data_IF_988462390102
#
_entry.id   IF_988462390102
#
_cell.length_a   1.000
_cell.length_b   1.000
_cell.length_c   1.000
_cell.angle_alpha   90.00
_cell.angle_beta   90.00
_cell.angle_gamma   90.00
#
_symmetry.space_group_name_H-M   'P 1'
#
loop_
_entity.id
_entity.type
_entity.pdbx_description
1 polymer ?
#
# COMPACT_ATOMS: atom_id res chain seq x y z
N UNK A 1 19.94 13.22 10.72
CA UNK A 1 19.51 13.17 12.43
C UNK A 1 19.26 11.71 12.58
N UNK A 2 19.43 11.41 14.22
CA UNK A 2 19.60 10.03 14.43
C UNK A 2 18.59 10.24 15.95
N UNK A 3 18.14 9.37 15.41
CA UNK A 3 16.65 9.66 16.99
C UNK A 3 15.95 7.96 16.96
N UNK A 4 15.61 7.36 18.24
CA UNK A 4 14.77 6.22 18.78
C UNK A 4 13.51 6.62 18.76
N UNK A 5 13.01 6.05 17.93
CA UNK A 5 11.52 6.27 17.65
C UNK A 5 10.47 5.25 19.40
N UNK A 6 9.70 6.30 19.75
CA UNK A 6 9.19 5.56 20.88
C UNK A 6 7.64 5.66 20.77
N UNK A 7 7.18 6.17 19.54
CA UNK A 7 5.43 6.28 19.30
C UNK A 7 5.58 7.11 17.93
N UNK A 8 4.31 6.36 17.13
CA UNK A 8 4.01 6.41 15.93
C UNK A 8 2.47 7.07 15.76
N UNK A 9 1.89 8.48 15.33
CA UNK A 9 0.59 8.71 14.62
C UNK A 9 0.46 8.71 13.27
N UNK A 10 -0.77 8.84 12.93
CA UNK A 10 -1.05 9.00 11.83
C UNK A 10 -1.83 10.28 11.65
N UNK A 11 -1.79 11.39 10.48
CA UNK A 11 -2.52 12.20 10.49
C UNK A 11 -2.53 12.67 9.07
N UNK A 12 -3.10 12.80 8.94
CA UNK A 12 -3.78 13.63 7.13
C UNK A 12 -3.24 15.30 7.27
N UNK A 13 -2.08 15.46 6.41
CA UNK A 13 -2.21 16.91 5.67
C UNK A 13 -3.54 17.51 5.41
N UNK A 14 -3.34 18.93 5.12
CA UNK A 14 -4.75 19.58 4.40
C UNK A 14 -5.11 19.33 3.55
N UNK A 15 -4.35 19.13 2.50
CA UNK A 15 -4.54 18.60 1.50
C UNK A 15 -4.65 17.04 1.09
N UNK A 16 -4.72 15.92 2.11
CA UNK A 16 -5.42 14.61 2.26
C UNK A 16 -4.78 13.51 2.25
N UNK A 17 -3.53 13.88 2.02
CA UNK A 17 -2.23 12.80 1.83
C UNK A 17 -1.85 12.61 3.64
N UNK A 18 -1.49 11.21 3.79
CA UNK A 18 -1.05 11.03 4.93
C UNK A 18 0.23 11.06 5.32
N UNK A 19 0.25 11.50 6.34
CA UNK A 19 1.52 11.85 6.88
C UNK A 19 1.80 10.86 8.67
N UNK A 20 2.51 10.51 8.38
CA UNK A 20 3.84 9.65 10.01
C UNK A 20 3.99 10.66 10.71
N UNK A 21 3.60 10.83 11.75
CA UNK A 21 4.27 11.24 13.13
C UNK A 21 4.77 10.56 13.47
N UNK A 22 6.57 10.37 14.02
CA UNK A 22 7.02 9.80 14.77
C UNK A 22 7.51 11.08 15.91
N UNK A 23 7.38 10.34 17.37
CA UNK A 23 7.66 10.60 18.61
C UNK A 23 8.82 9.69 18.93
N UNK A 24 10.01 10.66 19.29
CA UNK A 24 11.12 9.71 20.15
C UNK A 24 11.85 10.65 20.66
N UNK A 25 13.45 9.77 20.84
CA UNK A 25 14.18 11.12 21.51
C UNK A 25 15.92 10.72 20.70
N UNK A 26 16.30 11.55 20.71
CA UNK A 26 17.85 11.86 20.50
C UNK A 26 19.00 11.50 21.53
N UNK A 27 19.88 10.79 21.28
CA UNK A 27 21.06 10.66 22.35
C UNK A 27 21.47 12.30 22.16
N UNK A 28 21.31 12.89 23.33
CA UNK A 28 21.17 12.76 24.47
C UNK A 28 19.73 12.97 25.28
N UNK A 29 19.10 12.36 25.18
CA UNK A 29 17.59 12.31 25.44
C UNK A 29 16.64 13.52 25.38
N UNK A 30 17.08 13.79 23.86
CA UNK A 30 16.03 15.36 23.86
C UNK A 30 15.03 14.76 23.19
N UNK A 31 13.46 15.20 23.09
CA UNK A 31 12.64 14.78 22.91
C UNK A 31 12.62 15.48 21.33
N UNK A 32 12.15 14.69 20.15
CA UNK A 32 12.02 14.81 18.45
C UNK A 32 10.64 14.70 18.48
N UNK A 33 9.81 15.57 17.60
CA UNK A 33 8.37 14.99 16.81
C UNK A 33 9.09 15.12 15.50
N UNK A 34 8.96 14.05 14.35
CA UNK A 34 9.46 14.16 13.17
C UNK A 34 8.40 13.54 12.23
N UNK A 35 8.14 14.63 10.81
CA UNK A 35 7.00 14.15 9.86
C UNK A 35 7.44 13.71 9.23
N UNK A 36 7.02 12.28 8.55
CA UNK A 36 7.43 11.66 7.40
C UNK A 36 6.35 12.04 6.16
N UNK A 37 5.91 12.49 5.07
CA UNK A 37 5.04 12.84 4.29
C UNK A 37 5.76 12.52 3.11
N UNK A 38 5.04 11.86 2.30
CA UNK A 38 4.95 11.38 0.53
C UNK A 38 4.35 9.50 0.60
N UNK A 39 4.32 9.26 1.83
CA UNK A 39 3.98 7.80 2.20
C UNK A 39 2.48 7.79 1.29
N UNK A 40 2.11 6.63 0.33
CA UNK A 40 0.92 6.49 0.11
C UNK A 40 0.37 5.05 0.15
N UNK A 41 -0.36 4.81 0.73
CA UNK A 41 -1.27 3.18 0.80
C UNK A 41 -0.95 3.08 -0.26
N UNK A 42 -0.37 1.81 -0.75
CA UNK A 42 -0.42 0.69 -1.57
C UNK A 42 -1.12 -0.77 -1.57
N UNK A 43 -1.44 -1.68 -2.31
CA UNK A 43 -1.92 -3.02 -2.33
C UNK A 43 -1.59 -3.12 -3.69
N UNK A 44 -1.38 -5.25 -3.64
CA UNK A 44 -1.07 -5.83 -5.01
C UNK A 44 -2.49 -6.85 -4.99
N UNK A 45 -3.12 -6.42 -6.28
CA UNK A 45 -3.84 -7.12 -6.49
C UNK A 45 -3.53 -8.87 -7.07
N UNK A 46 -4.24 -9.73 -6.74
CA UNK A 46 -3.89 -11.19 -7.58
C UNK A 46 -5.05 -11.26 -8.35
N UNK A 47 -4.91 -11.42 -9.76
CA UNK A 47 -6.30 -11.89 -10.87
C UNK A 47 -5.55 -12.72 -11.03
N UNK A 48 -6.07 -14.15 -11.95
CA UNK A 48 -5.79 -14.72 -13.25
C UNK A 48 -5.18 -14.07 -13.93
N UNK A 49 -4.09 -14.63 -14.35
CA UNK A 49 -3.07 -14.83 -15.47
C UNK A 49 -3.42 -14.29 -16.77
N UNK A 50 -4.58 -14.69 -17.03
CA UNK A 50 -5.55 -14.45 -18.58
C UNK A 50 -6.17 -13.17 -18.56
N UNK A 51 -6.53 -12.40 -17.21
CA UNK A 51 -7.42 -11.24 -16.67
C UNK A 51 -6.14 -10.30 -16.66
N UNK A 52 -4.51 -10.06 -16.31
CA UNK A 52 -3.87 -9.28 -15.67
C UNK A 52 -3.93 -8.05 -16.36
N UNK A 53 -4.03 -7.96 -17.91
CA UNK A 53 -4.00 -6.79 -18.53
C UNK A 53 -5.27 -5.90 -18.51
N UNK A 54 -6.50 -6.78 -17.89
CA UNK A 54 -7.87 -6.49 -17.85
C UNK A 54 -7.80 -5.30 -16.27
N UNK A 55 -7.42 -6.37 -15.89
CA UNK A 55 -7.02 -5.55 -14.18
C UNK A 55 -6.45 -4.27 -14.15
N UNK A 56 -5.25 -4.30 -14.67
CA UNK A 56 -4.48 -3.01 -14.87
C UNK A 56 -5.49 -1.84 -15.00
N UNK A 57 -5.99 -1.71 -16.42
CA UNK A 57 -6.92 -0.97 -16.83
C UNK A 57 -8.07 -0.66 -15.80
N UNK A 58 -7.99 -1.48 -15.10
CA UNK A 58 -9.25 -1.46 -14.27
C UNK A 58 -8.76 -0.62 -12.69
N UNK A 59 -7.72 -0.87 -12.35
CA UNK A 59 -7.13 0.23 -11.25
C UNK A 59 -6.69 0.95 -11.98
N UNK A 60 -6.07 1.20 -12.78
CA UNK A 60 -6.29 2.61 -13.59
C UNK A 60 -7.60 3.90 -13.64
N UNK A 61 -8.56 2.69 -14.46
CA UNK A 61 -9.48 3.49 -14.02
C UNK A 61 -10.25 4.17 -12.78
N UNK A 62 -9.80 3.34 -11.88
CA UNK A 62 -10.36 4.08 -10.56
C UNK A 62 -9.28 5.15 -9.78
N UNK A 63 -8.84 5.59 -10.72
CA UNK A 63 -7.77 6.55 -10.52
C UNK A 63 -6.60 5.97 -9.16
N UNK A 64 -6.08 4.78 -9.57
CA UNK A 64 -4.88 4.47 -8.79
C UNK A 64 -4.07 4.07 -9.81
N UNK A 65 -2.67 4.37 -9.34
CA UNK A 65 -1.31 4.15 -9.88
C UNK A 65 -1.10 2.91 -10.66
N UNK A 66 -0.85 3.12 -11.87
CA UNK A 66 -1.07 1.54 -13.20
C UNK A 66 0.73 0.63 -13.14
N UNK A 67 1.11 0.85 -12.28
CA UNK A 67 2.15 0.09 -11.64
C UNK A 67 2.26 -1.93 -11.82
N UNK A 68 2.70 -2.26 -12.54
CA UNK A 68 2.42 -4.28 -12.14
C UNK A 68 3.64 -4.37 -11.46
N UNK A 69 3.60 -5.37 -10.72
CA UNK A 69 4.99 -5.68 -9.96
C UNK A 69 4.97 -7.20 -10.08
N UNK A 70 6.27 -7.94 -10.24
CA UNK A 70 6.59 -9.48 -9.85
C UNK A 70 6.45 -9.43 -8.15
N UNK A 71 5.82 -10.31 -7.91
CA UNK A 71 5.74 -11.24 -6.45
C UNK A 71 5.54 -12.29 -6.57
N UNK A 72 5.65 -12.82 -5.57
CA UNK A 72 5.07 -14.43 -5.33
C UNK A 72 4.07 -14.71 -4.30
N UNK A 73 2.86 -15.15 -4.47
CA UNK A 73 2.28 -15.93 -3.31
C UNK A 73 2.63 -16.10 -2.22
N UNK A 74 2.15 -15.57 -0.99
CA UNK A 74 2.33 -16.05 0.27
C UNK A 74 2.16 -17.37 0.52
N UNK A 75 0.85 -17.94 -0.05
CA UNK A 75 0.74 -19.40 0.42
C UNK A 75 1.22 -20.24 -1.43
N UNK A 76 1.31 -21.79 -0.82
CA UNK A 76 1.83 -22.70 -2.16
C UNK A 76 3.36 -21.97 -2.40
N UNK A 77 3.90 -23.26 -2.85
CA UNK A 77 4.85 -23.26 -3.58
C UNK A 77 4.85 -22.74 -4.95
N UNK A 78 5.86 -21.90 -5.77
CA UNK A 78 5.57 -21.46 -6.77
C UNK A 78 7.15 -21.14 -7.47
N UNK A 79 7.58 -21.73 -9.22
CA UNK A 79 8.79 -21.88 -9.33
C UNK A 79 8.90 -20.47 -9.65
N UNK A 80 8.25 -19.44 -10.11
CA UNK A 80 8.23 -18.17 -10.49
C UNK A 80 7.34 -17.46 -10.12
N UNK A 81 7.55 -15.83 -10.05
CA UNK A 81 6.55 -15.04 -9.60
C UNK A 81 5.78 -14.60 -10.76
N UNK A 82 4.37 -14.18 -9.97
CA UNK A 82 3.63 -13.87 -11.19
C UNK A 82 3.26 -11.92 -11.29
N UNK A 83 3.17 -11.28 -12.33
CA UNK A 83 2.68 -10.19 -12.67
C UNK A 83 1.65 -9.91 -12.08
N UNK A 84 1.61 -8.57 -11.29
CA UNK A 84 -0.13 -8.21 -9.99
C UNK A 84 0.05 -6.75 -10.48
N UNK A 85 -1.24 -6.45 -10.67
CA UNK A 85 -1.39 -5.02 -10.18
C UNK A 85 -1.32 -4.13 -9.44
N UNK A 86 -0.58 -3.10 -8.98
CA UNK A 86 -0.27 -2.32 -7.75
C UNK A 86 -1.04 -1.15 -8.20
N UNK A 87 -1.77 -1.00 -6.74
CA UNK A 87 -3.08 0.11 -6.91
C UNK A 87 -2.09 1.31 -5.25
N UNK A 88 -2.02 2.38 -6.04
CA UNK A 88 -1.46 3.39 -4.82
C UNK A 88 -2.47 4.15 -4.92
N UNK A 89 -3.42 4.57 -3.20
CA UNK A 89 -4.46 5.11 -2.87
C UNK A 89 -3.90 6.58 -2.38
N UNK A 90 -4.35 7.36 -2.75
CA UNK A 90 -4.21 8.63 -2.37
C UNK A 90 -4.64 8.52 -0.10
N UNK A 91 -5.52 8.18 -0.17
CA UNK A 91 -6.46 7.59 1.22
C UNK A 91 -6.19 6.37 1.98
N UNK A 92 -5.51 5.88 3.10
CA UNK A 92 -5.68 4.52 3.34
C UNK A 92 -7.47 4.20 3.82
N UNK A 93 -7.96 5.01 4.04
CA UNK A 93 -9.69 4.48 3.84
C UNK A 93 -9.95 3.83 2.56
N UNK A 94 -9.24 4.59 1.44
CA UNK A 94 -10.27 4.46 0.51
C UNK A 94 -9.56 3.01 0.08
N UNK A 95 -8.34 2.28 0.39
CA UNK A 95 -8.17 1.17 0.15
C UNK A 95 -9.34 0.33 0.37
N UNK A 96 -10.22 0.07 1.48
CA UNK A 96 -11.22 -0.75 1.92
C UNK A 96 -12.06 -0.68 0.27
N UNK A 97 -12.95 0.03 0.25
CA UNK A 97 -13.55 0.67 -1.02
C UNK A 97 -13.14 -0.33 -2.49
N UNK A 98 -11.74 0.61 -2.49
CA UNK A 98 -11.13 -0.61 -4.04
C UNK A 98 -11.04 -2.20 -3.60
N UNK A 99 -11.18 -2.83 -2.22
CA UNK A 99 -10.88 -4.44 -2.00
C UNK A 99 -12.26 -4.84 -2.28
N UNK A 100 -13.39 -4.32 -2.31
CA UNK A 100 -14.39 -5.26 -2.39
C UNK A 100 -15.10 -5.78 -3.49
N UNK A 101 -14.45 -4.67 -4.86
CA UNK A 101 -14.74 -4.82 -6.55
C UNK A 101 -13.71 -5.78 -6.96
N UNK A 102 -12.57 -5.51 -6.52
CA UNK A 102 -11.29 -6.24 -6.97
C UNK A 102 -11.19 -8.05 -5.83
N UNK A 103 -12.27 -8.39 -5.49
CA UNK A 103 -12.76 -10.00 -4.94
C UNK A 103 -13.43 -10.34 -5.61
N UNK A 104 -13.22 -11.06 -7.44
CA UNK A 104 -14.15 -12.07 -7.73
C UNK A 104 -12.96 -13.38 -7.36
N UNK A 105 -13.23 -14.56 -6.84
CA UNK A 105 -12.95 -15.27 -6.89
C UNK A 105 -12.48 -16.36 -5.52
N UNK A 106 -14.16 -17.21 -5.47
CA UNK A 106 -13.63 -18.49 -4.05
C UNK A 106 -12.35 -18.94 -4.14
N UNK A 107 -11.64 -19.15 -3.00
CA UNK A 107 -10.49 -20.27 -2.97
C UNK A 107 -11.11 -21.78 -3.16
N UNK A 108 -11.28 -22.49 -4.33
CA UNK A 108 -11.69 -23.32 -4.58
C UNK A 108 -13.24 -23.95 -4.25
N UNK A 109 -13.26 -24.18 -5.65
CA UNK A 109 -14.63 -25.57 -6.21
C UNK A 109 -13.98 -26.34 -7.28
#
# INVERSE_FOLDING_TARGET
>A
MIFQILDVNRVCEPDGFPTVQLFGTTPPNRPVTAHASGFCPNFCVWVDEKRIEAAILEVKSMGLSDEAVERFRLVGYRRRPQKMPKGKAKNPKSVREFRVPILPIPPFL
#
